data_IF_450470611558
#
_entry.id   IF_450470611558
#
_cell.length_a   1.000
_cell.length_b   1.000
_cell.length_c   1.000
_cell.angle_alpha   90.00
_cell.angle_beta   90.00
_cell.angle_gamma   90.00
#
_symmetry.space_group_name_H-M   'P 1'
#
loop_
_entity.id
_entity.type
_entity.pdbx_description
1 polymer ?
#
# COMPACT_ATOMS: atom_id res chain seq x y z
N UNK A 1 34.38 -24.07 10.58
CA UNK A 1 33.17 -24.59 10.06
C UNK A 1 32.11 -23.74 10.49
N UNK A 2 31.87 -22.57 9.95
CA UNK A 2 30.75 -21.82 10.28
C UNK A 2 29.63 -22.21 9.74
N UNK A 3 28.36 -22.40 10.78
CA UNK A 3 26.83 -22.94 9.77
C UNK A 3 26.36 -21.78 9.40
N UNK A 4 26.24 -21.54 7.78
CA UNK A 4 25.06 -20.53 7.50
C UNK A 4 23.53 -20.98 7.41
N UNK A 5 22.89 -20.76 8.04
CA UNK A 5 21.58 -20.39 8.19
C UNK A 5 21.11 -19.86 6.83
N UNK A 6 19.92 -20.28 6.14
CA UNK A 6 19.88 -19.81 5.12
C UNK A 6 18.11 -19.32 5.29
N UNK A 7 18.28 -18.27 6.15
CA UNK A 7 17.59 -16.96 5.69
C UNK A 7 17.55 -15.80 5.72
N UNK A 8 17.38 -15.60 4.32
CA UNK A 8 17.56 -14.49 3.94
C UNK A 8 16.81 -13.02 4.46
N UNK A 9 17.15 -12.78 5.24
CA UNK A 9 16.83 -11.36 6.12
C UNK A 9 17.05 -9.89 4.72
N UNK A 10 16.16 -9.97 3.61
CA UNK A 10 16.54 -8.90 2.95
C UNK A 10 16.12 -7.90 3.72
N UNK A 11 17.77 -7.14 3.83
CA UNK A 11 17.19 -5.34 4.01
C UNK A 11 16.45 -5.12 3.70
N UNK A 12 15.37 -4.34 4.32
CA UNK A 12 14.24 -2.97 4.11
C UNK A 12 15.18 -2.13 3.81
N UNK A 13 14.99 -1.56 2.29
CA UNK A 13 15.61 -0.36 2.20
C UNK A 13 15.19 0.10 0.63
N UNK A 14 15.19 0.95 -0.07
CA UNK A 14 14.58 2.12 -0.79
C UNK A 14 15.29 0.89 -2.29
N UNK A 15 13.83 0.97 -2.82
CA UNK A 15 14.21 -0.20 -4.07
C UNK A 15 13.56 -1.61 -3.75
N UNK A 16 13.35 -2.10 -2.28
CA UNK A 16 13.67 -3.29 -2.04
C UNK A 16 12.04 -3.63 -1.40
N UNK A 17 11.23 -2.12 -1.55
CA UNK A 17 10.21 -2.58 -0.59
C UNK A 17 9.23 -1.22 -1.24
N UNK A 18 8.17 -0.86 -0.96
CA UNK A 18 7.14 0.12 -1.34
C UNK A 18 6.19 0.57 -0.12
N UNK A 19 6.45 1.61 0.62
CA UNK A 19 5.51 2.28 1.52
C UNK A 19 4.08 2.26 0.65
N UNK A 20 3.05 1.36 0.85
CA UNK A 20 1.57 1.41 0.11
C UNK A 20 0.68 2.46 1.04
N UNK A 21 -0.08 3.36 0.47
CA UNK A 21 -1.73 3.77 1.10
C UNK A 21 -1.98 2.83 0.34
N UNK A 22 -3.07 2.79 1.88
CA UNK A 22 -4.49 2.23 1.76
C UNK A 22 -5.64 2.72 2.39
N UNK A 23 -6.69 2.83 1.63
CA UNK A 23 -7.86 3.31 2.25
C UNK A 23 -9.22 2.22 2.79
N UNK A 24 -9.40 2.28 3.94
CA UNK A 24 -10.98 1.45 4.65
C UNK A 24 -12.08 1.43 3.28
N UNK A 25 -12.59 0.69 3.57
CA UNK A 25 -13.78 0.69 2.96
C UNK A 25 -15.12 0.16 3.80
N UNK A 26 -16.21 0.49 3.07
CA UNK A 26 -17.48 0.34 4.14
C UNK A 26 -18.13 -0.85 4.69
N UNK A 27 -17.05 -2.00 3.79
CA UNK A 27 -17.65 -3.25 4.02
C UNK A 27 -16.44 -4.08 5.45
N UNK A 28 -15.39 -2.60 6.01
CA UNK A 28 -14.08 -3.27 6.70
C UNK A 28 -13.16 -3.45 5.63
N UNK A 29 -13.00 -3.82 4.69
CA UNK A 29 -11.80 -4.32 3.93
C UNK A 29 -10.55 -2.95 3.89
N UNK A 30 -9.25 -3.58 3.74
CA UNK A 30 -8.52 -2.79 3.06
C UNK A 30 -8.26 -2.38 1.81
N UNK A 31 -8.25 -1.15 0.70
CA UNK A 31 -7.36 -1.88 -0.24
C UNK A 31 -6.07 -0.80 -0.09
N UNK A 32 -5.23 -0.68 -1.47
CA UNK A 32 -4.48 -0.26 -1.64
C UNK A 32 -4.62 1.00 -2.82
N UNK A 33 -4.38 1.79 -2.38
CA UNK A 33 -4.65 3.39 -3.31
C UNK A 33 -3.67 3.04 -4.48
N UNK A 34 -4.50 3.77 -6.00
CA UNK A 34 -3.42 4.12 -6.54
C UNK A 34 -2.62 4.76 -6.83
N UNK A 35 -1.24 5.38 -6.74
CA UNK A 35 -0.17 6.28 -6.95
C UNK A 35 0.32 6.76 -7.98
N UNK A 36 -0.09 5.81 -9.54
CA UNK A 36 -0.25 6.34 -10.41
C UNK A 36 1.82 6.37 -10.75
N UNK A 37 1.78 5.72 -10.67
CA UNK A 37 3.64 5.19 -9.98
C UNK A 37 4.68 6.77 -9.60
N UNK A 38 3.53 7.33 -8.89
CA UNK A 38 4.15 8.39 -7.97
C UNK A 38 5.07 8.30 -6.61
N UNK A 39 4.56 7.00 -6.29
CA UNK A 39 5.31 6.58 -5.06
C UNK A 39 5.57 4.78 -5.13
N UNK A 40 4.76 4.51 -5.85
CA UNK A 40 4.63 2.77 -6.40
C UNK A 40 4.13 2.53 -7.61
N UNK A 41 4.64 1.69 -8.15
CA UNK A 41 4.19 1.20 -9.31
C UNK A 41 2.98 0.40 -9.76
N UNK A 42 1.54 0.96 -10.12
CA UNK A 42 0.70 -0.04 -9.86
C UNK A 42 0.86 -1.06 -10.38
N UNK A 43 0.92 -1.38 -11.30
CA UNK A 43 1.21 -3.03 -12.45
C UNK A 43 1.56 -4.09 -11.13
N UNK A 44 2.80 -3.37 -10.41
CA UNK A 44 3.31 -4.32 -9.36
C UNK A 44 2.89 -4.87 -7.63
N UNK A 45 1.44 -4.03 -7.82
CA UNK A 45 0.61 -4.27 -6.61
C UNK A 45 -0.66 -4.62 -6.43
N UNK A 46 -1.49 -5.56 -6.21
CA UNK A 46 -2.23 -6.11 -6.08
C UNK A 46 -2.97 -7.26 -4.68
N UNK A 47 -4.38 -6.51 -3.76
CA UNK A 47 -5.41 -6.15 -4.87
C UNK A 47 -5.25 -4.74 -4.39
N UNK A 48 -5.55 -3.67 -6.00
CA UNK A 48 -5.32 -2.11 -5.78
C UNK A 48 -7.19 -1.87 -5.95
N UNK A 49 -7.37 -0.86 -4.99
CA UNK A 49 -9.35 -0.57 -4.96
C UNK A 49 -8.96 0.99 -5.49
N UNK A 50 -10.30 1.38 -6.15
CA UNK A 50 -10.80 3.08 -6.60
C UNK A 50 -10.37 3.55 -5.43
N UNK A 51 -9.68 4.79 -5.16
CA UNK A 51 -9.86 5.55 -4.39
C UNK A 51 -11.51 6.46 -4.16
N UNK A 52 -11.76 6.06 -2.96
CA UNK A 52 -13.09 6.85 -2.54
C UNK A 52 -13.13 8.16 -1.87
N UNK A 53 -13.59 9.34 -2.96
CA UNK A 53 -13.71 10.20 -1.85
C UNK A 53 -14.83 10.32 -0.50
N UNK A 54 -14.43 10.70 0.65
CA UNK A 54 -15.02 10.12 1.92
C UNK A 54 -16.01 11.04 2.02
N UNK A 55 -17.27 10.46 2.48
CA UNK A 55 -18.85 10.88 2.17
C UNK A 55 -18.76 12.13 3.24
N UNK A 56 -18.16 12.48 4.39
CA UNK A 56 -17.63 14.05 4.99
C UNK A 56 -16.70 14.60 4.17
N UNK A 57 -16.14 14.99 3.08
CA UNK A 57 -15.03 15.86 2.45
C UNK A 57 -16.52 16.86 1.93
N UNK A 58 -17.66 15.81 1.05
CA UNK A 58 -18.42 16.83 0.38
C UNK A 58 -19.60 17.35 1.76
N UNK A 59 -19.77 17.22 2.42
CA UNK A 59 -20.33 17.63 3.70
C UNK A 59 -19.68 19.04 4.11
N UNK A 60 -20.87 20.19 3.67
CA UNK A 60 -20.36 21.46 4.51
C UNK A 60 -21.11 21.11 5.66
N UNK A 61 -20.00 21.56 6.36
CA UNK A 61 -20.28 21.70 8.21
C UNK A 61 -20.84 22.54 8.22
N UNK A 62 -22.46 22.66 9.00
CA UNK A 62 -23.71 23.54 9.20
C UNK A 62 -23.41 24.42 10.50
#
# INVERSE_FOLDING_TARGET
NLAFTASHDTREGFGLGYTLWVQWQANGTKVVVPSYGARYPNHLIAPMGIYQVPPWVMTAWA
#
